data_IF_096716282192
#
_entry.id   IF_096716282192
#
_cell.length_a   1.000
_cell.length_b   1.000
_cell.length_c   1.000
_cell.angle_alpha   90.00
_cell.angle_beta   90.00
_cell.angle_gamma   90.00
#
_symmetry.space_group_name_H-M   'P 1'
#
loop_
_entity.id
_entity.type
_entity.pdbx_description
1 polymer ?
#
# COMPACT_ATOMS: atom_id res chain seq x y z
N UNK A 1 10.47 33.31 13.55
CA UNK A 1 8.92 32.93 12.54
C UNK A 1 9.20 31.85 11.84
N UNK A 2 8.65 30.26 12.20
CA UNK A 2 8.91 29.19 11.12
C UNK A 2 8.06 29.44 10.01
N UNK A 3 8.78 29.05 8.95
CA UNK A 3 8.52 28.87 7.69
C UNK A 3 7.21 27.21 7.59
N UNK A 4 6.31 27.41 7.14
CA UNK A 4 5.13 26.61 7.33
C UNK A 4 5.86 25.34 6.25
N UNK A 5 6.43 24.44 6.71
CA UNK A 5 6.90 23.43 5.44
C UNK A 5 5.29 22.88 5.26
N UNK A 6 5.07 23.11 3.87
CA UNK A 6 4.21 22.47 3.32
C UNK A 6 4.10 21.22 3.11
N UNK A 7 3.62 20.15 3.67
CA UNK A 7 3.64 18.93 3.93
C UNK A 7 3.03 18.58 2.63
N UNK A 8 4.26 18.36 1.57
CA UNK A 8 3.73 17.43 -0.04
C UNK A 8 3.37 16.14 -0.21
N UNK A 9 2.33 16.05 -0.65
CA UNK A 9 1.39 14.34 -0.73
C UNK A 9 1.31 14.07 -2.15
N UNK A 10 2.26 13.44 -2.70
CA UNK A 10 2.58 12.23 -3.72
C UNK A 10 0.83 11.00 -3.68
N UNK A 11 0.00 11.29 -4.62
CA UNK A 11 -0.74 10.37 -4.69
C UNK A 11 -0.68 8.74 -4.88
N UNK A 12 -1.53 7.88 -3.95
CA UNK A 12 -1.18 6.62 -3.67
C UNK A 12 -0.72 6.26 -5.32
N UNK A 13 -1.50 5.94 -5.87
CA UNK A 13 -0.25 5.48 -7.41
C UNK A 13 0.74 6.08 -8.06
N UNK A 14 1.33 6.92 -6.92
CA UNK A 14 3.05 7.33 -7.09
C UNK A 14 3.76 5.81 -6.71
N UNK A 15 2.87 5.12 -5.86
CA UNK A 15 3.63 3.57 -5.13
C UNK A 15 4.32 2.84 -5.66
N UNK A 16 3.39 2.75 -7.66
CA UNK A 16 3.64 1.97 -8.51
C UNK A 16 5.45 1.83 -9.21
N UNK A 17 6.06 3.88 -8.91
CA UNK A 17 7.84 3.84 -9.37
C UNK A 17 8.28 3.15 -8.17
N UNK A 18 7.59 1.99 -7.45
CA UNK A 18 8.64 1.74 -6.37
C UNK A 18 8.34 0.36 -5.89
N UNK A 19 7.50 -0.18 -7.14
CA UNK A 19 6.56 -1.35 -6.67
C UNK A 19 6.98 -2.43 -8.47
N UNK A 20 7.82 -3.05 -7.61
CA UNK A 20 8.24 -4.01 -8.98
C UNK A 20 6.91 -4.66 -9.92
N UNK A 21 6.44 -4.87 -11.22
CA UNK A 21 5.28 -5.07 -11.60
C UNK A 21 4.41 -6.77 -11.38
N UNK A 22 5.44 -7.34 -11.40
CA UNK A 22 5.01 -8.58 -10.78
C UNK A 22 4.48 -8.54 -9.26
N UNK A 23 5.25 -7.73 -8.88
CA UNK A 23 4.66 -7.54 -6.92
C UNK A 23 3.49 -7.29 -6.98
N UNK A 24 3.68 -5.71 -7.82
CA UNK A 24 1.96 -5.23 -8.02
C UNK A 24 0.72 -6.00 -8.22
N UNK A 25 0.92 -7.05 -9.30
CA UNK A 25 0.13 -8.22 -10.17
C UNK A 25 -0.74 -8.79 -8.91
N UNK A 26 0.83 -9.39 -7.72
CA UNK A 26 0.28 -10.24 -6.93
C UNK A 26 -0.49 -9.69 -5.64
N UNK A 27 0.00 -8.42 -5.66
CA UNK A 27 -1.07 -7.37 -4.44
C UNK A 27 -2.28 -7.35 -4.88
N UNK A 28 -2.47 -6.80 -6.51
CA UNK A 28 -4.17 -6.84 -6.62
C UNK A 28 -4.98 -8.00 -6.87
N UNK A 29 -3.72 -9.33 -7.00
CA UNK A 29 -4.78 -10.63 -7.10
C UNK A 29 -5.14 -10.95 -5.89
N UNK A 30 -4.36 -10.92 -5.17
CA UNK A 30 -4.74 -11.50 -3.87
C UNK A 30 -5.95 -10.48 -2.93
N UNK A 31 -6.02 -9.08 -3.02
CA UNK A 31 -7.01 -8.66 -2.90
C UNK A 31 -8.39 -9.16 -3.17
N UNK A 32 -8.58 -9.28 -5.01
CA UNK A 32 -9.22 -10.00 -5.47
C UNK A 32 -9.69 -11.10 -5.34
N UNK A 33 -8.43 -12.20 -4.51
CA UNK A 33 -9.25 -12.97 -4.31
C UNK A 33 -9.61 -13.57 -2.73
N UNK A 34 -9.66 -12.15 -1.89
CA UNK A 34 -9.75 -12.26 -0.61
C UNK A 34 -11.11 -11.35 -0.09
N UNK A 35 -11.67 -10.80 -1.29
CA UNK A 35 -13.00 -9.94 -1.01
C UNK A 35 -14.09 -10.16 -0.31
N UNK A 36 -14.10 -11.66 0.04
CA UNK A 36 -14.76 -12.11 1.01
C UNK A 36 -14.62 -12.11 2.07
N UNK A 37 -13.46 -12.00 2.15
CA UNK A 37 -12.98 -11.92 3.90
C UNK A 37 -12.79 -10.68 4.46
N UNK A 38 -12.67 -9.61 3.37
CA UNK A 38 -13.11 -7.90 3.81
C UNK A 38 -14.20 -7.57 4.58
N UNK A 39 -14.19 -6.12 5.06
CA UNK A 39 -15.65 -5.58 5.58
C UNK A 39 -16.01 -5.56 4.47
N UNK A 40 -17.67 -5.38 4.66
CA UNK A 40 -19.00 -4.83 3.42
C UNK A 40 -18.29 -3.14 3.17
N UNK A 41 -18.11 -2.63 3.95
CA UNK A 41 -17.72 -1.21 3.82
C UNK A 41 -16.40 -0.84 2.70
N UNK A 42 -15.39 -1.96 3.05
CA UNK A 42 -14.32 -1.62 2.01
C UNK A 42 -14.35 -2.78 0.98
N UNK A 43 -14.85 -4.01 1.23
CA UNK A 43 -15.15 -4.20 -0.22
C UNK A 43 -16.37 -3.28 -1.37
N UNK A 44 -17.26 -3.20 -0.86
CA UNK A 44 -18.14 -1.94 -1.59
C UNK A 44 -17.53 -0.57 -2.45
N UNK A 45 -16.40 -0.13 -1.42
CA UNK A 45 -15.45 0.60 -1.55
C UNK A 45 -14.41 0.64 -2.90
N UNK A 46 -13.97 -0.97 -2.83
CA UNK A 46 -13.39 -1.39 -3.91
C UNK A 46 -14.09 -1.20 -5.35
N UNK A 47 -15.37 -2.26 -4.90
CA UNK A 47 -16.30 -2.18 -6.16
C UNK A 47 -17.24 -1.30 -6.86
N UNK A 48 -16.92 -0.73 -6.36
CA UNK A 48 -18.16 0.85 -6.38
C UNK A 48 -16.97 1.43 -7.95
N UNK A 49 -16.04 1.70 -7.53
CA UNK A 49 -14.36 2.47 -8.13
C UNK A 49 -14.30 1.78 -9.06
N UNK A 50 -14.19 0.14 -9.19
CA UNK A 50 -14.25 -0.56 -10.24
C UNK A 50 -15.12 -0.56 -11.00
N UNK A 51 -16.26 -0.41 -10.95
CA UNK A 51 -17.45 -0.65 -11.25
C UNK A 51 -17.28 0.99 -11.94
N UNK A 52 -17.07 2.02 -11.96
CA UNK A 52 -17.45 3.08 -12.45
C UNK A 52 -15.87 3.39 -13.27
N UNK A 53 -15.31 3.44 -13.17
CA UNK A 53 -13.44 3.26 -14.50
C UNK A 53 -13.42 2.23 -15.05
N UNK A 54 -13.89 0.92 -14.82
CA UNK A 54 -13.34 -0.13 -15.89
C UNK A 54 -14.39 -0.51 -16.71
N UNK A 55 -14.64 -0.54 -17.95
CA UNK A 55 -15.70 -0.76 -18.69
C UNK A 55 -15.03 -2.68 -19.39
N UNK A 56 -15.89 -3.77 -19.14
CA UNK A 56 -15.56 -4.73 -19.64
C UNK A 56 -16.73 -5.50 -20.77
N UNK A 57 -16.26 -5.76 -21.67
CA UNK A 57 -17.24 -6.31 -23.02
C UNK A 57 -18.22 -7.35 -22.84
N UNK A 58 -19.61 -7.31 -22.77
CA UNK A 58 -20.47 -8.34 -22.51
C UNK A 58 -20.41 -7.86 -20.38
N UNK A 59 -20.30 -7.04 -19.86
CA UNK A 59 -20.84 -7.01 -18.71
C UNK A 59 -21.16 -5.50 -18.60
N UNK A 60 -22.53 -5.20 -17.99
CA UNK A 60 -23.37 -3.94 -17.81
C UNK A 60 -22.34 -3.25 -16.40
N UNK A 61 -22.31 -4.33 -15.60
CA UNK A 61 -21.93 -4.10 -14.39
C UNK A 61 -20.38 -4.82 -14.08
N UNK A 62 -19.09 -4.36 -14.83
CA UNK A 62 -17.75 -4.68 -14.37
C UNK A 62 -17.58 -5.50 -13.01
N UNK A 63 -18.72 -5.19 -11.83
CA UNK A 63 -18.21 -5.46 -10.56
C UNK A 63 -18.72 -6.85 -10.72
N UNK A 64 -19.62 -7.43 -11.08
CA UNK A 64 -20.24 -8.58 -11.41
C UNK A 64 -19.08 -9.70 -12.61
N UNK A 65 -17.97 -9.14 -13.17
CA UNK A 65 -17.00 -9.61 -14.41
C UNK A 65 -16.35 -10.76 -13.45
N UNK A 66 -16.03 -12.01 -14.35
CA UNK A 66 -15.34 -13.55 -13.79
C UNK A 66 -14.06 -12.51 -12.95
N UNK A 67 -13.71 -13.26 -11.98
CA UNK A 67 -12.25 -13.07 -11.02
C UNK A 67 -10.80 -12.39 -11.91
N UNK A 68 -10.77 -13.84 -13.17
CA UNK A 68 -9.46 -12.82 -13.81
C UNK A 68 -9.64 -11.77 -14.52
N UNK A 69 -10.86 -11.48 -14.93
CA UNK A 69 -11.01 -10.30 -15.59
C UNK A 69 -10.86 -9.16 -14.58
N UNK A 70 -11.56 -8.78 -13.61
CA UNK A 70 -11.56 -8.53 -12.27
C UNK A 70 -9.96 -8.17 -12.20
N UNK A 71 -9.10 -9.29 -11.83
CA UNK A 71 -7.31 -8.78 -11.73
C UNK A 71 -6.90 -8.40 -12.83
N UNK A 72 -7.19 -8.76 -13.98
CA UNK A 72 -6.27 -8.37 -15.26
C UNK A 72 -6.65 -6.48 -15.17
N UNK A 73 -8.34 -5.99 -14.87
CA UNK A 73 -8.80 -5.18 -15.30
C UNK A 73 -8.25 -4.33 -14.16
N UNK A 74 -8.54 -4.77 -12.95
CA UNK A 74 -8.01 -4.01 -11.78
C UNK A 74 -6.20 -3.74 -11.67
N UNK A 75 -5.34 -4.46 -12.31
CA UNK A 75 -4.17 -4.06 -12.36
C UNK A 75 -3.97 -2.91 -13.11
N UNK A 76 -4.70 -2.94 -14.36
CA UNK A 76 -4.79 -1.61 -15.34
C UNK A 76 -5.64 -0.49 -14.25
N UNK A 77 -6.25 -0.10 -13.73
CA UNK A 77 -6.50 0.49 -12.67
C UNK A 77 -5.84 1.02 -11.56
N UNK A 78 -5.15 0.37 -10.81
CA UNK A 78 -4.06 0.51 -9.82
C UNK A 78 -2.73 1.28 -10.68
N UNK A 79 -2.67 1.38 -11.57
CA UNK A 79 -1.64 2.20 -11.99
C UNK A 79 -2.00 3.25 -12.34
N UNK A 80 -2.59 3.86 -12.57
CA UNK A 80 -3.45 5.41 -12.39
C UNK A 80 -4.79 5.65 -11.65
N UNK A 81 -5.33 5.07 -10.98
CA UNK A 81 -6.01 5.82 -10.18
C UNK A 81 -5.60 5.61 -8.50
N UNK A 82 -5.28 6.94 -7.60
CA UNK A 82 -5.13 7.03 -7.05
C UNK A 82 -6.22 6.26 -5.56
N UNK A 83 -7.51 6.65 -5.53
CA UNK A 83 -8.26 5.96 -4.94
C UNK A 83 -9.06 4.88 -4.82
N UNK A 84 -8.51 3.85 -5.77
CA UNK A 84 -8.30 2.78 -6.09
C UNK A 84 -7.40 1.89 -5.26
N UNK A 85 -6.01 2.29 -5.66
CA UNK A 85 -4.67 2.36 -5.09
C UNK A 85 -4.73 2.18 -3.59
N UNK A 86 -5.00 3.25 -2.57
CA UNK A 86 -5.49 3.41 -1.46
C UNK A 86 -6.46 2.51 -0.99
N UNK A 87 -7.60 1.94 -1.61
CA UNK A 87 -8.93 0.94 -0.94
C UNK A 87 -8.24 -0.19 -1.06
N UNK A 88 -7.26 -0.37 -2.09
CA UNK A 88 -6.90 -2.30 -2.61
C UNK A 88 -5.44 -2.01 -1.43
N UNK A 89 -4.75 -1.42 -1.26
CA UNK A 89 -3.31 -1.47 0.24
C UNK A 89 -4.33 -1.47 1.26
N UNK A 90 -5.09 -0.47 1.61
CA UNK A 90 -5.67 -0.87 2.52
C UNK A 90 -6.32 -2.17 3.38
N UNK A 91 -6.70 -2.54 2.07
CA UNK A 91 -7.14 -4.45 2.17
C UNK A 91 -6.44 -4.73 1.87
N UNK A 92 -5.13 -4.99 1.46
CA UNK A 92 -4.25 -5.68 1.36
C UNK A 92 -3.60 -6.06 3.34
N UNK A 93 -3.60 -4.50 3.65
CA UNK A 93 -2.60 -4.31 5.10
C UNK A 93 -4.03 -5.67 5.92
N UNK A 94 -5.66 -5.14 5.85
CA UNK A 94 -6.44 -5.60 6.73
C UNK A 94 -6.49 -7.16 6.45
N UNK A 95 -6.08 -7.55 5.37
CA UNK A 95 -5.96 -9.05 5.43
C UNK A 95 -4.58 -9.59 5.90
N UNK A 96 -3.57 -8.83 6.14
CA UNK A 96 -2.44 -9.23 6.49
C UNK A 96 -2.21 -8.82 7.57
N UNK A 97 -3.24 -8.92 8.90
CA UNK A 97 -3.13 -8.49 10.19
C UNK A 97 -1.89 -8.45 11.09
N UNK A 98 -1.22 -9.95 10.98
CA UNK A 98 0.01 -10.17 11.99
C UNK A 98 1.28 -9.87 11.12
N UNK A 99 1.16 -9.61 9.87
CA UNK A 99 2.22 -8.85 9.92
C UNK A 99 2.37 -7.58 9.89
N UNK A 100 0.87 -6.90 10.00
CA UNK A 100 1.20 -5.18 10.42
C UNK A 100 1.18 -5.10 11.47
N UNK A 101 0.91 -5.91 12.50
CA UNK A 101 1.42 -6.10 14.05
C UNK A 101 2.69 -6.02 13.92
N UNK A 102 3.47 -6.98 13.47
CA UNK A 102 4.93 -7.07 13.67
C UNK A 102 5.66 -5.60 13.39
N UNK A 103 5.07 -5.45 11.44
CA UNK A 103 5.93 -3.89 11.28
C UNK A 103 5.53 -3.25 12.06
N UNK A 104 4.33 -2.70 12.69
CA UNK A 104 4.32 -1.53 13.52
C UNK A 104 5.29 -1.58 14.74
N UNK A 105 5.23 -2.93 15.21
CA UNK A 105 6.01 -2.89 16.52
C UNK A 105 7.42 -2.55 16.21
N UNK A 106 8.07 -2.98 15.32
CA UNK A 106 9.73 -2.78 14.73
C UNK A 106 9.69 -1.43 14.34
N UNK A 107 8.57 -0.74 14.27
CA UNK A 107 8.42 0.64 13.45
C UNK A 107 8.64 1.77 15.12
N UNK A 108 8.07 0.99 16.05
CA UNK A 108 7.90 1.59 17.04
C UNK A 108 9.31 1.66 17.87
N UNK A 109 9.61 -0.14 18.17
CA UNK A 109 10.88 0.18 18.81
C UNK A 109 12.17 0.84 17.83
N UNK A 110 12.32 0.90 16.68
CA UNK A 110 13.05 1.79 15.86
C UNK A 110 12.55 3.84 16.13
N UNK A 111 11.73 4.18 17.02
CA UNK A 111 11.60 5.57 17.35
C UNK A 111 10.95 6.42 16.01
N UNK A 112 9.93 5.52 15.06
CA UNK A 112 9.29 6.21 14.03
C UNK A 112 8.38 7.26 14.36
N UNK A 113 8.84 8.70 14.41
CA UNK A 113 7.87 9.98 15.27
C UNK A 113 7.05 10.03 14.94
N UNK A 114 6.17 10.29 13.22
CA UNK A 114 5.19 10.64 12.58
C UNK A 114 4.49 9.02 12.44
N UNK A 115 4.64 7.91 13.14
CA UNK A 115 4.25 6.61 13.06
C UNK A 115 2.41 7.25 13.44
N UNK A 116 1.61 7.37 12.47
CA UNK A 116 -0.06 6.86 12.74
C UNK A 116 -0.13 5.88 13.46
N UNK A 117 -1.61 5.89 13.79
CA UNK A 117 -2.25 4.41 14.81
C UNK A 117 -2.60 3.49 13.71
N UNK A 118 -2.57 2.16 14.10
CA UNK A 118 -2.32 0.89 13.06
C UNK A 118 -3.42 0.66 12.84
N UNK A 119 -4.69 1.34 13.13
CA UNK A 119 -6.05 0.72 12.68
C UNK A 119 -6.33 1.91 12.02
N UNK A 120 -5.75 3.51 11.33
CA UNK A 120 -6.52 4.61 11.07
C UNK A 120 -5.99 3.80 9.45
N UNK A 121 -7.41 4.08 8.91
CA UNK A 121 -7.96 4.09 7.77
C UNK A 121 -7.21 5.04 6.44
N UNK A 122 -5.71 4.51 6.20
CA UNK A 122 -5.14 5.71 5.64
C UNK A 122 -5.75 5.39 4.02
N UNK A 123 -6.54 4.84 3.60
CA UNK A 123 -7.08 5.14 2.11
C UNK A 123 -8.06 6.31 2.40
N UNK A 124 -8.23 7.18 3.53
CA UNK A 124 -8.55 8.96 3.88
C UNK A 124 -7.97 9.66 3.29
N UNK A 125 -6.69 9.78 3.18
CA UNK A 125 -5.29 10.41 3.64
C UNK A 125 -5.35 11.24 2.20
N UNK A 126 -4.38 11.92 2.09
CA UNK A 126 -4.31 12.69 0.45
C UNK A 126 -3.52 11.93 -0.54
N UNK A 127 -2.70 11.13 0.61
CA UNK A 127 -1.11 10.46 -0.16
C UNK A 127 -0.57 10.23 0.89
N UNK A 128 0.39 9.94 -0.47
CA UNK A 128 1.98 9.44 0.02
C UNK A 128 2.62 10.84 0.48
N UNK A 129 2.96 10.46 2.14
CA UNK A 129 4.00 11.69 2.38
C UNK A 129 5.75 11.54 1.47
N UNK A 130 6.51 12.66 1.45
CA UNK A 130 7.51 12.50 0.93
C UNK A 130 9.19 12.36 1.88
N UNK A 131 8.55 12.95 2.95
CA UNK A 131 9.67 12.40 4.03
C UNK A 131 10.64 11.26 4.68
N UNK A 132 11.20 10.50 4.32
CA UNK A 132 11.87 9.87 4.72
C UNK A 132 13.08 9.15 5.52
N UNK A 133 13.22 9.17 6.94
CA UNK A 133 14.69 8.72 7.46
C UNK A 133 15.81 8.94 6.44
N UNK A 134 17.07 8.95 6.19
CA UNK A 134 17.88 8.73 5.21
C UNK A 134 18.56 7.71 6.05
N UNK A 135 18.59 7.04 7.20
CA UNK A 135 19.43 6.17 8.31
C UNK A 135 17.96 4.74 7.75
N UNK A 136 17.19 4.95 7.05
CA UNK A 136 16.02 3.44 7.41
C UNK A 136 15.96 3.09 5.86
N UNK A 137 17.11 2.79 4.95
CA UNK A 137 16.82 1.90 4.07
C UNK A 137 15.92 0.68 4.14
N UNK A 138 15.23 0.65 3.06
CA UNK A 138 14.77 -0.71 2.68
C UNK A 138 15.77 -2.22 3.58
N UNK A 139 17.08 -2.23 3.49
CA UNK A 139 17.43 -3.69 3.85
C UNK A 139 17.97 -3.33 5.31
N UNK A 140 18.10 -2.31 5.56
CA UNK A 140 17.69 -2.05 7.33
C UNK A 140 16.70 -2.47 8.02
N UNK A 141 15.55 -1.97 7.39
CA UNK A 141 14.45 -2.40 7.42
C UNK A 141 13.50 -3.94 7.54
N UNK A 142 14.51 -4.23 6.49
CA UNK A 142 14.29 -6.25 6.40
C UNK A 142 15.44 -6.82 7.53
N UNK A 143 16.40 -6.26 7.65
CA UNK A 143 17.32 -6.61 9.05
C UNK A 143 16.70 -6.77 10.34
N UNK A 144 16.26 -5.50 10.86
CA UNK A 144 15.45 -5.12 11.71
C UNK A 144 14.26 -6.05 12.47
N UNK A 145 13.42 -6.51 10.53
CA UNK A 145 12.32 -7.11 11.06
C UNK A 145 12.88 -8.35 11.67
N UNK A 146 13.33 -9.04 11.01
CA UNK A 146 14.03 -10.44 11.10
C UNK A 146 14.30 -10.91 12.56
N UNK A 147 15.67 -9.62 12.56
CA UNK A 147 16.14 -9.46 14.23
C UNK A 147 15.09 -9.43 15.64
N UNK A 148 13.75 -8.79 14.88
CA UNK A 148 12.59 -8.76 16.24
C UNK A 148 11.76 -10.08 15.52
N UNK A 149 12.01 -10.79 14.86
CA UNK A 149 10.60 -11.84 14.31
C UNK A 149 11.88 -13.15 13.99
N UNK A 150 12.28 -13.89 14.40
CA UNK A 150 13.20 -14.55 14.16
C UNK A 150 12.63 -16.12 13.79
N UNK A 151 12.44 -16.32 12.89
CA UNK A 151 11.97 -17.50 12.23
C UNK A 151 10.67 -16.99 11.93
N UNK A 152 10.04 -15.95 11.30
CA UNK A 152 8.86 -15.98 10.64
C UNK A 152 9.39 -15.49 8.88
N UNK A 153 8.60 -16.25 8.63
CA UNK A 153 8.79 -15.75 6.62
C UNK A 153 8.03 -15.21 6.35
N UNK A 154 8.33 -14.00 5.77
CA UNK A 154 7.43 -12.66 5.51
C UNK A 154 8.53 -12.52 3.81
N UNK A 155 7.79 -12.30 2.43
CA UNK A 155 8.59 -11.74 2.02
C UNK A 155 8.99 -10.33 1.99
N UNK A 156 10.29 -9.89 1.58
CA UNK A 156 10.59 -8.59 1.87
C UNK A 156 10.22 -7.75 1.54
N UNK A 157 9.34 -7.64 0.26
CA UNK A 157 8.54 -7.24 -0.46
C UNK A 157 6.92 -6.54 0.07
N UNK A 158 5.89 -7.79 0.99
CA UNK A 158 5.37 -7.46 2.05
C UNK A 158 5.65 -6.84 3.08
N UNK A 159 7.02 -7.06 3.75
CA UNK A 159 6.99 -6.19 4.54
C UNK A 159 7.64 -4.77 4.10
N UNK A 160 8.23 -4.45 3.17
CA UNK A 160 8.27 -2.95 2.85
C UNK A 160 7.49 -2.20 2.45
N UNK A 161 5.78 -2.80 1.92
CA UNK A 161 4.59 -2.49 1.32
C UNK A 161 4.04 -2.05 2.88
N UNK A 162 4.64 -2.76 3.57
CA UNK A 162 3.01 -2.77 5.51
C UNK A 162 4.66 -1.36 5.59
N UNK A 163 5.53 -1.29 5.58
CA UNK A 163 6.67 -0.34 6.10
C UNK A 163 5.81 0.91 5.18
N UNK A 164 5.70 0.97 4.17
CA UNK A 164 5.32 1.96 3.39
C UNK A 164 3.94 2.64 3.60
N UNK A 165 2.75 1.61 3.58
CA UNK A 165 1.86 1.92 4.26
C UNK A 165 2.01 2.54 5.80
N UNK A 166 2.14 1.53 6.64
CA UNK A 166 1.90 1.94 8.12
C UNK A 166 2.66 3.10 8.40
N UNK A 167 3.68 3.57 7.77
CA UNK A 167 4.31 5.40 7.63
C UNK A 167 3.78 6.33 6.64
N UNK A 168 3.13 5.98 5.87
CA UNK A 168 1.82 6.55 4.89
C UNK A 168 3.13 7.36 3.92
N UNK A 169 4.49 7.10 3.79
CA UNK A 169 5.58 7.81 2.91
C UNK A 169 6.36 6.79 2.19
N UNK A 170 6.96 7.80 1.04
CA UNK A 170 7.31 7.23 0.23
C UNK A 170 9.11 7.41 0.38
N UNK A 171 9.76 6.89 0.05
CA UNK A 171 11.47 7.08 -0.06
C UNK A 171 11.84 8.21 -1.40
N UNK A 172 11.24 8.92 -0.86
CA UNK A 172 11.48 9.56 -2.52
C UNK A 172 12.93 10.19 -2.95
N UNK A 173 12.97 11.14 -1.06
CA UNK A 173 14.38 11.73 -1.39
C UNK A 173 15.21 11.28 -1.33
N UNK A 174 15.59 9.37 -1.01
CA UNK A 174 16.54 8.51 -1.13
C UNK A 174 16.58 8.26 -2.64
N UNK A 175 16.01 8.57 -3.54
CA UNK A 175 16.27 7.85 -4.89
C UNK A 175 16.03 9.29 -5.96
N UNK A 176 15.73 10.77 -5.70
CA UNK A 176 16.14 11.71 -6.18
C UNK A 176 17.94 12.03 -5.89
N UNK A 177 18.74 11.22 -4.75
CA UNK A 177 19.65 11.94 -4.77
C UNK A 177 20.78 10.63 -5.33
N UNK A 178 20.20 10.02 -5.87
CA UNK A 178 20.86 8.76 -6.94
C UNK A 178 20.80 9.22 -8.12
N UNK A 179 19.96 10.68 -8.23
CA UNK A 179 19.64 10.46 -10.02
C UNK A 179 20.29 11.75 -10.43
N UNK A 180 21.55 12.38 -9.59
CA UNK A 180 22.60 13.53 -9.65
C UNK A 180 23.87 13.20 -9.78
#
# INVERSE_FOLDING_TARGET
MSEQEQIRYLPFHAINEFMLDEYREKVVRFVFENLGNLSSSRRNGILSIFKKQVKIPGFRDSSLAPLPLKIKQGIVLFQKNADFVAQVLQAWVELHHDLKERVHAMLVSRGWKNLLPPELDRSKLPGFQVEWPKSETYEVLDQSFYEQNPGVEAPNDDIRLMVVWLVNALPYELFEENSN
#
